data_IF_552030176083
#
_entry.id   IF_552030176083
#
_cell.length_a   1.000
_cell.length_b   1.000
_cell.length_c   1.000
_cell.angle_alpha   90.00
_cell.angle_beta   90.00
_cell.angle_gamma   90.00
#
_symmetry.space_group_name_H-M   'P 1'
#
loop_
_entity.id
_entity.type
_entity.pdbx_description
1 polymer ?
#
# COMPACT_ATOMS: atom_id res chain seq x y z
N UNK A 1 -45.93 -10.21 28.66
CA UNK A 1 -45.07 -8.87 28.17
C UNK A 1 -44.44 -8.87 27.34
N UNK A 2 -44.61 -7.80 26.67
CA UNK A 2 -43.86 -7.81 25.02
C UNK A 2 -42.29 -7.44 25.12
N UNK A 3 -41.61 -7.98 24.31
CA UNK A 3 -40.30 -8.07 24.35
C UNK A 3 -39.72 -6.94 24.39
N UNK A 4 -38.48 -5.94 25.07
CA UNK A 4 -38.09 -4.70 24.88
C UNK A 4 -37.49 -4.55 23.47
N UNK A 5 -38.00 -2.98 23.15
CA UNK A 5 -37.58 -2.37 22.37
C UNK A 5 -36.57 -1.64 22.13
N UNK A 6 -35.28 -1.60 20.80
CA UNK A 6 -34.76 -0.70 20.94
C UNK A 6 -34.78 0.35 21.75
N UNK A 7 -36.01 0.92 20.93
CA UNK A 7 -36.27 2.94 21.76
C UNK A 7 -36.56 2.54 23.49
N UNK A 8 -36.61 1.16 24.03
CA UNK A 8 -36.51 1.32 25.17
C UNK A 8 -35.61 1.37 26.11
N UNK A 9 -34.62 1.34 25.44
CA UNK A 9 -33.15 1.29 25.67
C UNK A 9 -32.45 2.43 25.87
N UNK A 10 -32.66 2.57 23.88
CA UNK A 10 -32.06 3.70 23.48
C UNK A 10 -32.08 5.05 23.37
N UNK A 11 -33.53 5.70 24.43
CA UNK A 11 -33.78 7.24 24.66
C UNK A 11 -33.47 7.29 25.78
N UNK A 12 -33.25 6.24 26.77
CA UNK A 12 -33.04 6.48 28.55
C UNK A 12 -31.87 7.00 27.99
N UNK A 13 -30.30 6.31 27.27
CA UNK A 13 -29.27 6.41 27.20
C UNK A 13 -28.95 7.04 26.60
N UNK A 14 -30.35 8.34 25.75
CA UNK A 14 -29.48 9.37 25.15
C UNK A 14 -29.99 10.05 25.86
N UNK A 15 -30.68 10.12 26.90
CA UNK A 15 -31.58 10.90 27.94
C UNK A 15 -30.75 11.46 28.75
N UNK A 16 -29.98 10.26 29.58
CA UNK A 16 -28.55 9.93 30.42
C UNK A 16 -27.66 10.55 29.80
N UNK A 17 -27.10 10.60 28.74
CA UNK A 17 -26.25 11.41 28.46
C UNK A 17 -25.87 12.69 28.26
N UNK A 18 -27.75 13.54 27.82
CA UNK A 18 -27.55 14.67 27.66
C UNK A 18 -27.36 15.32 29.30
N UNK A 19 -28.14 14.09 30.53
CA UNK A 19 -27.92 14.86 31.61
C UNK A 19 -26.31 14.26 32.56
N UNK A 20 -25.45 14.10 31.60
CA UNK A 20 -24.45 14.19 31.80
C UNK A 20 -23.97 12.46 32.92
N UNK A 21 -24.98 11.61 32.80
CA UNK A 21 -24.84 10.63 33.37
C UNK A 21 -24.52 9.53 32.62
N UNK A 22 -23.03 9.46 32.44
CA UNK A 22 -22.15 8.55 31.51
C UNK A 22 -22.39 7.39 31.72
N UNK A 23 -22.17 6.43 32.72
CA UNK A 23 -22.45 5.55 33.47
C UNK A 23 -23.68 4.67 33.51
N UNK A 24 -24.68 5.40 33.86
CA UNK A 24 -26.04 5.04 33.43
C UNK A 24 -26.25 4.62 31.66
N UNK A 25 -25.95 5.85 31.10
CA UNK A 25 -26.02 5.76 29.65
C UNK A 25 -25.15 4.76 29.19
N UNK A 26 -24.45 4.67 29.46
CA UNK A 26 -23.41 3.12 29.07
C UNK A 26 -24.14 2.01 29.20
N UNK A 27 -24.95 1.50 30.75
CA UNK A 27 -25.70 0.26 30.83
C UNK A 27 -26.99 0.54 29.96
N UNK A 28 -27.12 1.29 29.94
CA UNK A 28 -28.82 0.99 29.04
C UNK A 28 -28.37 0.69 27.33
N UNK A 29 -26.86 1.26 26.87
CA UNK A 29 -26.86 1.04 25.52
C UNK A 29 -26.12 -0.57 25.77
N UNK A 30 -25.61 -1.15 26.87
CA UNK A 30 -25.19 -2.42 26.87
C UNK A 30 -26.24 -2.98 27.03
N UNK A 31 -27.25 -2.99 27.27
CA UNK A 31 -28.62 -3.52 28.02
C UNK A 31 -29.19 -3.73 26.37
N UNK A 32 -29.32 -2.91 25.98
CA UNK A 32 -29.69 -2.71 24.45
C UNK A 32 -28.76 -4.22 23.78
N UNK A 33 -27.63 -3.80 23.66
CA UNK A 33 -27.10 -4.72 22.82
C UNK A 33 -27.41 -6.44 23.42
N UNK A 34 -26.85 -6.60 24.82
CA UNK A 34 -27.32 -7.93 25.60
C UNK A 34 -28.31 -8.49 25.21
N UNK A 35 -29.65 -7.82 24.78
CA UNK A 35 -30.71 -8.21 24.34
C UNK A 35 -31.14 -8.49 22.72
N UNK A 36 -29.78 -8.24 22.17
CA UNK A 36 -29.87 -8.69 20.96
C UNK A 36 -30.27 -7.18 19.97
N UNK A 37 -30.51 -6.27 20.66
CA UNK A 37 -30.89 -5.05 19.72
C UNK A 37 -29.18 -4.20 19.43
N UNK A 38 -28.45 -5.34 19.21
CA UNK A 38 -26.87 -4.24 18.86
C UNK A 38 -27.17 -3.92 17.07
N UNK A 39 -27.79 -2.22 17.39
CA UNK A 39 -28.17 -1.87 16.76
C UNK A 39 -26.75 -0.84 15.88
N UNK A 40 -26.08 0.08 15.23
CA UNK A 40 -25.27 0.85 15.20
C UNK A 40 -25.56 1.91 15.98
N UNK A 41 -26.98 2.55 16.43
CA UNK A 41 -26.97 3.23 17.13
C UNK A 41 -26.67 3.15 18.31
N UNK A 42 -26.82 1.70 18.84
CA UNK A 42 -26.32 1.47 20.11
C UNK A 42 -25.23 1.93 20.59
N UNK A 43 -24.55 0.54 19.62
CA UNK A 43 -23.13 0.49 19.30
C UNK A 43 -22.44 2.40 19.73
N UNK A 44 -22.84 3.51 18.52
CA UNK A 44 -22.57 4.68 18.74
C UNK A 44 -23.07 5.16 19.97
N UNK A 45 -24.38 4.92 20.76
CA UNK A 45 -24.05 5.52 21.94
C UNK A 45 -23.23 5.21 23.01
N UNK A 46 -23.12 3.85 23.03
CA UNK A 46 -22.17 2.77 23.70
C UNK A 46 -20.51 3.73 23.72
N UNK A 47 -20.28 3.89 22.71
CA UNK A 47 -19.25 4.42 21.89
C UNK A 47 -19.00 5.94 22.62
N UNK A 48 -20.49 6.87 22.97
CA UNK A 48 -20.43 8.05 23.36
C UNK A 48 -20.40 8.45 24.61
N UNK A 49 -20.98 6.84 25.67
CA UNK A 49 -21.20 7.02 26.91
C UNK A 49 -19.53 6.71 27.64
N UNK A 50 -18.92 5.62 26.86
CA UNK A 50 -17.42 5.16 27.24
C UNK A 50 -16.19 6.30 27.01
N UNK A 51 -16.61 7.10 25.56
CA UNK A 51 -16.04 8.97 25.82
C UNK A 51 -15.88 9.99 26.84
N UNK A 52 -17.13 9.63 26.88
CA UNK A 52 -17.29 10.58 28.87
C UNK A 52 -17.12 10.23 29.33
N UNK A 53 -16.65 9.16 29.96
CA UNK A 53 -16.13 8.15 31.24
C UNK A 53 -14.77 8.49 30.77
N UNK A 54 -13.90 8.32 29.52
CA UNK A 54 -12.44 8.49 29.32
C UNK A 54 -12.07 7.20 29.09
N UNK A 55 -13.16 5.80 29.21
CA UNK A 55 -12.60 4.81 28.42
C UNK A 55 -12.61 4.46 27.27
N UNK A 56 -11.63 5.29 26.74
CA UNK A 56 -11.07 5.32 24.82
C UNK A 56 -10.75 3.55 24.41
N UNK A 57 -10.54 2.69 25.77
CA UNK A 57 -10.35 1.38 25.30
C UNK A 57 -11.92 0.42 24.78
N UNK A 58 -12.84 1.02 25.84
CA UNK A 58 -14.00 -0.01 25.45
C UNK A 58 -14.86 1.37 24.03
N UNK A 59 -14.39 3.17 24.41
CA UNK A 59 -14.81 3.59 23.15
C UNK A 59 -14.33 2.88 22.31
N UNK A 60 -13.21 2.72 21.92
CA UNK A 60 -12.40 2.05 20.77
C UNK A 60 -13.10 0.74 20.35
N UNK A 61 -13.55 -0.18 20.84
CA UNK A 61 -14.04 -1.64 20.91
C UNK A 61 -15.43 -1.44 19.80
N UNK A 62 -16.12 -0.48 20.62
CA UNK A 62 -17.45 -0.02 20.63
C UNK A 62 -17.73 0.71 18.45
N UNK A 63 -16.74 1.57 18.63
CA UNK A 63 -16.89 2.27 17.48
C UNK A 63 -16.29 1.40 16.12
N UNK A 64 -15.38 -0.11 16.27
CA UNK A 64 -15.11 -0.89 15.45
C UNK A 64 -16.38 -1.54 15.02
N UNK A 65 -17.34 -1.86 15.82
CA UNK A 65 -18.16 -2.24 15.79
C UNK A 65 -19.54 -1.64 15.15
N UNK A 66 -19.70 -0.16 15.16
CA UNK A 66 -20.05 0.86 13.93
C UNK A 66 -19.51 0.73 12.93
N UNK A 67 -18.36 0.66 12.80
CA UNK A 67 -17.49 0.77 11.11
C UNK A 67 -18.04 -0.66 10.75
N UNK A 68 -17.87 -1.86 11.89
CA UNK A 68 -18.36 -3.32 10.90
C UNK A 68 -19.53 -2.62 10.21
N UNK A 69 -20.49 -1.90 10.75
CA UNK A 69 -21.85 -2.43 10.25
C UNK A 69 -22.20 -1.45 9.42
N UNK A 70 -21.22 0.10 10.04
CA UNK A 70 -21.56 0.94 8.37
C UNK A 70 -20.28 1.79 8.50
N UNK A 71 -19.25 0.98 7.23
CA UNK A 71 -18.15 1.68 7.09
C UNK A 71 -18.21 2.68 6.67
N UNK A 72 -19.00 3.61 6.50
CA UNK A 72 -19.29 4.85 6.04
C UNK A 72 -19.51 5.71 7.12
N UNK A 73 -19.99 5.45 7.74
CA UNK A 73 -20.64 6.07 8.77
C UNK A 73 -19.14 7.29 9.86
N UNK A 74 -19.87 8.66 9.11
CA UNK A 74 -19.10 9.73 9.18
C UNK A 74 -18.78 10.11 10.84
N UNK A 75 -19.27 9.97 11.77
CA UNK A 75 -19.74 10.09 13.31
C UNK A 75 -18.40 8.77 13.45
N UNK A 76 -18.41 7.81 13.03
CA UNK A 76 -18.19 6.59 13.25
C UNK A 76 -16.26 6.61 13.07
N UNK A 77 -15.97 7.06 11.88
CA UNK A 77 -14.74 7.35 11.70
C UNK A 77 -14.26 8.53 12.13
N UNK A 78 -14.99 9.28 12.10
CA UNK A 78 -14.03 11.02 13.30
C UNK A 78 -13.79 10.33 14.50
N UNK A 79 -14.64 9.50 15.17
CA UNK A 79 -14.01 8.76 16.88
C UNK A 79 -13.41 8.28 15.97
N UNK A 80 -13.01 6.61 15.48
CA UNK A 80 -12.17 6.29 15.32
C UNK A 80 -10.65 7.06 15.27
N UNK A 81 -10.36 7.85 14.08
CA UNK A 81 -9.86 8.62 14.20
C UNK A 81 -9.19 9.86 15.14
N UNK A 82 -10.25 10.39 15.57
CA UNK A 82 -9.65 10.87 17.15
C UNK A 82 -8.79 9.66 18.45
N UNK A 83 -9.34 8.55 18.48
CA UNK A 83 -8.95 7.94 19.06
C UNK A 83 -7.51 7.56 18.70
N UNK A 84 -6.99 7.20 17.63
CA UNK A 84 -5.91 6.63 16.90
C UNK A 84 -4.99 7.87 17.02
N UNK A 85 -5.40 9.11 16.45
CA UNK A 85 -4.54 10.17 16.88
C UNK A 85 -3.96 10.37 18.27
N UNK A 86 -5.22 10.01 19.60
CA UNK A 86 -4.26 9.93 20.62
C UNK A 86 -3.61 9.08 21.21
N UNK A 87 -3.18 7.90 20.20
CA UNK A 87 -2.60 7.00 20.75
C UNK A 87 -1.12 7.07 19.77
N UNK A 88 -1.27 8.59 19.13
CA UNK A 88 -0.30 8.84 18.14
C UNK A 88 0.44 7.60 17.25
N UNK A 89 -0.58 7.26 16.38
CA UNK A 89 -1.27 6.40 15.62
C UNK A 89 -1.83 7.29 14.78
N UNK A 90 -0.72 8.40 14.02
CA UNK A 90 -0.82 9.53 13.05
C UNK A 90 -1.70 8.88 11.43
N UNK A 91 -0.87 8.08 10.87
CA UNK A 91 -0.77 7.69 9.62
C UNK A 91 -2.41 7.26 9.89
N UNK A 92 -2.67 6.13 10.72
CA UNK A 92 -4.10 5.40 10.67
C UNK A 92 -5.21 6.87 10.78
N UNK A 93 -5.30 7.21 11.48
CA UNK A 93 -5.56 8.72 11.97
C UNK A 93 -6.13 9.29 10.55
N UNK A 94 -5.07 9.73 10.18
CA UNK A 94 -4.91 10.49 8.51
C UNK A 94 -6.00 9.94 7.81
N UNK A 95 -5.74 8.32 7.78
CA UNK A 95 -6.59 7.49 6.45
C UNK A 95 -8.13 7.98 6.81
N UNK A 96 -8.58 7.43 8.18
CA UNK A 96 -10.41 7.83 8.75
C UNK A 96 -10.19 9.15 8.44
N UNK A 97 -9.65 10.28 8.54
CA UNK A 97 -10.08 11.70 8.51
C UNK A 97 -10.34 11.94 6.75
N UNK A 98 -9.47 11.64 6.29
CA UNK A 98 -9.31 11.71 4.58
C UNK A 98 -10.53 11.02 3.87
N UNK A 99 -10.79 9.79 4.49
CA UNK A 99 -12.14 9.16 4.30
C UNK A 99 -13.56 10.25 4.72
N UNK A 100 -13.76 10.52 5.83
CA UNK A 100 -14.82 11.58 5.86
C UNK A 100 -14.79 12.18 5.40
N UNK A 101 -13.17 13.43 4.87
CA UNK A 101 -13.12 14.60 4.01
C UNK A 101 -14.07 14.22 2.54
N UNK A 102 -13.70 12.64 2.28
CA UNK A 102 -14.15 12.58 0.38
C UNK A 102 -15.66 12.04 0.55
N UNK A 103 -16.23 11.37 2.13
CA UNK A 103 -17.69 11.54 1.99
C UNK A 103 -18.43 12.46 2.47
N UNK A 104 -17.75 12.99 3.05
CA UNK A 104 -18.63 14.61 3.74
C UNK A 104 -18.89 15.52 1.87
N UNK A 105 -18.02 15.46 1.05
CA UNK A 105 -17.96 16.07 -0.03
C UNK A 105 -18.86 15.59 -1.13
N UNK A 106 -19.54 14.60 -0.88
CA UNK A 106 -20.58 14.14 -1.87
C UNK A 106 -22.20 14.65 -1.15
N UNK A 107 -21.78 15.05 0.00
CA UNK A 107 -23.48 15.09 0.65
C UNK A 107 -24.03 16.78 -0.18
N UNK A 108 -25.04 16.67 -0.06
CA UNK A 108 -25.48 17.93 -0.77
C UNK A 108 -26.26 18.90 0.84
N UNK A 109 -26.47 18.30 1.31
CA UNK A 109 -26.12 19.64 3.24
C UNK A 109 -25.12 18.88 4.15
N UNK A 110 -24.75 19.67 4.28
CA UNK A 110 -23.79 19.45 5.59
C UNK A 110 -24.58 20.15 6.74
N UNK A 111 -25.03 19.23 7.69
CA UNK A 111 -25.31 19.92 9.36
C UNK A 111 -23.97 20.67 9.91
N UNK A 112 -24.89 21.07 11.29
CA UNK A 112 -23.78 22.50 11.41
C UNK A 112 -22.64 22.04 12.08
N UNK A 113 -23.15 20.61 13.22
CA UNK A 113 -22.08 19.55 13.57
C UNK A 113 -21.36 19.67 12.88
N UNK A 114 -21.42 18.76 12.21
CA UNK A 114 -20.26 18.16 11.08
C UNK A 114 -19.58 19.09 10.27
N UNK A 115 -19.56 20.40 9.97
CA UNK A 115 -19.25 21.52 9.27
C UNK A 115 -17.89 21.80 10.26
N UNK A 116 -18.42 21.82 11.87
CA UNK A 116 -17.31 22.06 12.56
C UNK A 116 -16.32 20.95 12.79
N UNK A 117 -17.00 19.55 12.69
CA UNK A 117 -15.96 18.79 13.08
C UNK A 117 -14.75 18.70 11.17
N UNK A 118 -15.22 18.63 10.13
CA UNK A 118 -14.81 19.19 9.18
C UNK A 118 -13.57 20.40 9.43
N UNK A 119 -14.09 20.92 9.56
CA UNK A 119 -13.24 22.18 9.96
C UNK A 119 -11.69 21.87 10.81
N UNK A 120 -12.48 21.18 12.26
CA UNK A 120 -11.39 20.58 13.22
C UNK A 120 -10.29 19.79 12.42
N UNK A 121 -11.01 19.07 11.74
CA UNK A 121 -10.23 17.45 11.16
C UNK A 121 -9.21 17.98 10.08
N UNK A 122 -10.20 18.88 9.01
CA UNK A 122 -8.51 19.85 8.10
C UNK A 122 -7.63 20.15 8.76
N UNK A 123 -7.85 21.27 9.77
CA UNK A 123 -7.00 21.77 10.52
C UNK A 123 -5.71 20.64 11.43
N UNK A 124 -6.69 19.47 11.60
CA UNK A 124 -5.72 18.17 12.15
C UNK A 124 -4.90 18.10 11.09
N UNK A 125 -5.21 17.89 10.09
CA UNK A 125 -4.51 17.04 8.75
C UNK A 125 -3.70 17.91 8.00
N UNK A 126 -3.70 19.21 8.29
CA UNK A 126 -2.82 20.50 8.04
C UNK A 126 -1.26 20.47 9.21
N UNK A 127 -1.92 20.47 10.30
CA UNK A 127 -0.80 20.07 11.11
C UNK A 127 0.30 18.84 10.99
N UNK A 128 -0.41 17.92 10.37
CA UNK A 128 0.61 16.68 10.40
C UNK A 128 0.59 16.69 9.15
N UNK A 129 0.31 17.27 8.30
CA UNK A 129 1.19 17.74 7.04
C UNK A 129 2.34 18.43 7.13
N UNK A 130 2.07 19.54 8.10
CA UNK A 130 3.05 20.51 8.02
C UNK A 130 4.27 19.75 8.61
N UNK A 131 4.21 19.34 9.79
CA UNK A 131 5.13 18.01 10.57
C UNK A 131 6.20 17.40 9.72
N UNK A 132 5.07 16.56 9.16
CA UNK A 132 5.74 15.52 8.31
C UNK A 132 6.48 16.32 6.81
N UNK A 133 6.24 17.36 6.34
CA UNK A 133 7.00 18.08 5.54
C UNK A 133 8.05 18.72 6.29
N UNK A 134 8.19 19.44 7.47
CA UNK A 134 9.51 19.96 7.76
C UNK A 134 10.81 18.60 8.63
N UNK A 135 9.89 17.22 9.34
CA UNK A 135 10.52 16.48 9.03
C UNK A 135 11.37 15.45 8.10
N UNK A 136 10.29 15.48 7.14
CA UNK A 136 11.19 14.89 5.51
C UNK A 136 12.02 15.45 5.15
N UNK A 137 12.11 17.14 5.42
CA UNK A 137 13.45 17.92 4.86
C UNK A 137 14.58 18.11 5.29
N UNK A 138 14.28 18.09 6.71
CA UNK A 138 15.28 17.79 8.17
C UNK A 138 15.95 16.59 7.86
N UNK A 139 15.33 15.87 7.74
CA UNK A 139 16.27 14.06 7.15
C UNK A 139 16.77 14.02 5.78
N UNK A 140 16.59 15.24 4.59
CA UNK A 140 16.78 14.75 2.99
C UNK A 140 17.81 15.49 3.44
N UNK A 141 17.71 16.61 3.83
CA UNK A 141 19.26 18.02 4.76
C UNK A 141 20.21 17.44 5.32
N UNK A 142 19.64 16.22 6.20
CA UNK A 142 20.60 15.58 6.92
C UNK A 142 21.60 14.06 5.80
N UNK A 143 21.33 13.86 5.29
CA UNK A 143 21.46 12.71 4.09
C UNK A 143 22.12 13.50 3.02
N UNK A 144 22.27 14.96 2.94
CA UNK A 144 23.31 15.76 1.64
C UNK A 144 22.27 16.07 0.63
N UNK A 145 21.12 15.94 0.91
CA UNK A 145 20.28 16.84 -0.01
C UNK A 145 20.09 18.28 -0.14
N UNK A 146 20.62 18.52 -1.37
CA UNK A 146 20.29 20.58 -1.61
C UNK A 146 19.68 20.43 -2.88
N UNK A 147 18.93 21.59 -2.53
CA UNK A 147 17.93 21.73 -3.84
C UNK A 147 18.63 22.73 -4.54
N UNK A 148 20.03 23.46 -4.57
CA UNK A 148 20.47 23.83 -5.84
C UNK A 148 21.78 22.80 -6.61
N UNK A 149 21.56 22.03 -5.89
CA UNK A 149 22.83 20.45 -6.44
C UNK A 149 21.68 19.33 -7.27
N UNK A 150 20.43 19.17 -7.19
CA UNK A 150 19.58 18.58 -7.28
C UNK A 150 19.21 19.18 -8.76
N UNK A 151 18.72 18.06 -9.17
CA UNK A 151 18.01 18.41 -10.67
C UNK A 151 16.70 18.76 -10.45
N UNK A 152 16.12 19.69 -11.84
CA UNK A 152 14.59 20.10 -11.43
C UNK A 152 14.00 19.70 -11.59
N UNK A 153 13.71 18.34 -12.47
CA UNK A 153 12.61 17.32 -12.24
C UNK A 153 12.79 16.41 -10.90
N UNK A 154 13.65 15.90 -10.15
CA UNK A 154 13.56 15.78 -8.73
C UNK A 154 12.93 16.92 -7.80
N UNK A 155 13.27 18.14 -8.00
CA UNK A 155 12.66 18.92 -7.08
C UNK A 155 11.48 19.55 -7.29
N UNK A 156 10.87 19.52 -8.54
CA UNK A 156 9.45 19.58 -9.02
C UNK A 156 8.49 17.93 -8.09
N UNK A 157 9.22 16.91 -8.06
CA UNK A 157 8.75 15.38 -7.82
C UNK A 157 8.71 15.40 -6.12
N UNK A 158 9.49 16.43 -5.56
CA UNK A 158 9.23 16.73 -4.15
C UNK A 158 8.58 17.53 -3.49
N UNK A 159 8.51 18.86 -4.57
CA UNK A 159 7.26 19.71 -4.07
C UNK A 159 6.05 19.10 -4.76
N UNK A 160 5.87 18.04 -5.65
CA UNK A 160 4.48 17.43 -5.86
C UNK A 160 4.12 16.30 -4.29
N UNK A 161 5.23 15.83 -4.17
CA UNK A 161 4.93 15.30 -2.53
C UNK A 161 4.86 15.32 -1.47
N UNK A 162 4.97 16.53 -1.30
CA UNK A 162 5.13 17.55 -0.43
C UNK A 162 3.79 18.91 -0.19
N UNK A 163 2.48 18.10 -1.52
CA UNK A 163 1.58 19.54 -1.83
C UNK A 163 2.19 20.40 -2.54
N UNK A 164 3.26 20.98 -2.74
CA UNK A 164 3.51 22.37 -3.12
C UNK A 164 3.41 22.56 -4.48
N UNK A 165 3.02 21.82 -5.35
CA UNK A 165 3.09 21.72 -6.52
C UNK A 165 1.65 20.37 -7.12
N UNK A 166 0.72 21.03 -8.16
CA UNK A 166 0.21 19.58 -8.52
C UNK A 166 0.73 18.92 -9.53
N UNK A 167 0.76 17.65 -10.14
CA UNK A 167 0.83 17.05 -11.08
C UNK A 167 -0.13 17.05 -12.56
N UNK A 168 0.44 17.72 -13.59
CA UNK A 168 -0.03 18.13 -14.67
C UNK A 168 -0.81 16.61 -15.15
N UNK A 169 -1.97 16.83 -16.22
CA UNK A 169 -2.71 15.84 -16.74
C UNK A 169 -2.03 15.22 -17.59
N UNK A 170 -1.58 13.87 -17.38
CA UNK A 170 -1.31 12.99 -18.49
C UNK A 170 -2.27 12.49 -19.40
N UNK A 171 -1.90 12.90 -20.85
CA UNK A 171 -3.38 12.80 -21.89
C UNK A 171 -2.68 11.24 -22.14
N UNK A 172 -1.98 10.53 -21.75
CA UNK A 172 -1.83 8.74 -21.85
C UNK A 172 -3.32 7.99 -21.47
N UNK A 173 -3.59 7.19 -22.31
CA UNK A 173 -4.57 5.95 -22.02
C UNK A 173 -3.82 5.30 -20.31
N UNK A 174 -3.34 4.91 -20.35
CA UNK A 174 -2.36 4.26 -19.16
C UNK A 174 -1.47 5.09 -18.67
N UNK A 175 -1.54 6.55 -17.92
CA UNK A 175 -0.34 7.11 -17.51
C UNK A 175 0.35 6.57 -16.31
N UNK A 176 1.71 6.76 -16.43
CA UNK A 176 2.32 6.66 -14.69
C UNK A 176 1.76 7.26 -13.60
N UNK A 177 1.56 6.06 -12.78
CA UNK A 177 0.58 6.10 -11.41
C UNK A 177 1.43 5.90 -9.99
N UNK A 178 2.57 5.92 -10.24
CA UNK A 178 3.85 5.62 -8.72
C UNK A 178 2.75 6.13 -7.49
N UNK A 179 2.53 5.03 -6.47
CA UNK A 179 2.08 4.81 -5.24
C UNK A 179 2.72 5.44 -4.28
N UNK A 180 4.12 5.68 -4.73
CA UNK A 180 5.24 5.85 -3.39
C UNK A 180 5.81 7.33 -3.78
N UNK A 181 6.30 7.78 -5.33
CA UNK A 181 6.92 8.52 -5.65
C UNK A 181 6.93 9.16 -7.12
N UNK A 182 6.66 10.18 -7.54
CA UNK A 182 6.71 10.46 -8.96
C UNK A 182 7.86 11.37 -9.15
N UNK A 183 8.46 10.82 -10.20
CA UNK A 183 9.39 11.66 -10.99
C UNK A 183 9.19 12.32 -11.92
N UNK A 184 8.48 13.40 -11.76
CA UNK A 184 8.17 14.07 -13.32
C UNK A 184 9.44 13.66 -14.64
N UNK A 185 8.83 14.01 -15.97
CA UNK A 185 9.74 14.06 -17.24
C UNK A 185 10.33 12.47 -17.23
N UNK A 186 9.44 11.56 -16.65
CA UNK A 186 10.51 10.37 -17.22
C UNK A 186 9.61 10.00 -18.50
N UNK A 187 10.67 9.05 -19.04
CA UNK A 187 10.04 8.67 -20.64
C UNK A 187 8.71 7.62 -19.98
N UNK A 188 7.53 7.90 -21.08
CA UNK A 188 6.26 6.90 -21.09
C UNK A 188 7.24 5.82 -21.74
N UNK A 189 7.42 4.92 -21.60
CA UNK A 189 7.80 3.40 -22.28
C UNK A 189 7.44 2.42 -21.42
N UNK A 190 5.87 1.82 -21.88
CA UNK A 190 5.63 0.51 -20.94
C UNK A 190 6.49 -0.79 -20.79
N UNK A 191 7.19 -1.32 -21.61
CA UNK A 191 8.15 -1.99 -22.07
C UNK A 191 9.79 -1.69 -22.51
N UNK A 192 10.47 -2.11 -22.07
CA UNK A 192 12.29 -1.53 -22.21
C UNK A 192 13.02 -2.68 -23.75
N UNK A 193 13.34 -2.36 -24.05
CA UNK A 193 13.95 -3.02 -25.38
C UNK A 193 15.38 -3.76 -24.53
N UNK A 194 15.63 -5.12 -24.70
CA UNK A 194 16.80 -5.52 -24.45
C UNK A 194 18.10 -4.91 -24.86
N UNK A 195 18.29 -4.32 -26.05
CA UNK A 195 19.39 -3.48 -26.42
C UNK A 195 19.34 -2.32 -25.85
N UNK A 196 18.99 -1.74 -24.74
CA UNK A 196 18.89 -0.62 -23.97
C UNK A 196 19.19 -0.98 -22.98
N UNK A 197 19.32 -2.20 -22.39
CA UNK A 197 20.02 -2.70 -21.21
C UNK A 197 20.86 -3.64 -21.12
N UNK A 198 22.07 -3.44 -21.41
CA UNK A 198 23.40 -4.12 -21.56
C UNK A 198 23.50 -5.44 -20.87
N UNK A 199 22.78 -5.20 -19.93
CA UNK A 199 22.87 -6.43 -18.51
C UNK A 199 21.93 -7.86 -18.63
N UNK A 200 20.96 -7.43 -19.58
CA UNK A 200 20.16 -8.35 -19.98
C UNK A 200 20.25 -9.62 -20.52
N UNK A 201 21.36 -9.80 -21.39
CA UNK A 201 21.91 -11.03 -22.09
C UNK A 201 22.75 -12.02 -20.70
N UNK A 202 22.92 -10.96 -19.97
CA UNK A 202 24.07 -11.91 -18.90
C UNK A 202 22.62 -12.67 -17.99
N UNK A 203 21.62 -12.10 -17.75
CA UNK A 203 20.35 -12.11 -17.00
C UNK A 203 20.02 -13.98 -17.39
N UNK A 204 19.36 -13.48 -18.96
CA UNK A 204 19.26 -14.55 -19.96
C UNK A 204 19.67 -15.71 -20.19
N UNK A 205 21.22 -15.76 -20.22
CA UNK A 205 22.22 -17.07 -20.21
C UNK A 205 22.45 -17.77 -19.12
N UNK A 206 22.28 -17.43 -18.16
CA UNK A 206 22.12 -18.11 -17.06
C UNK A 206 20.49 -18.78 -16.47
N UNK A 207 19.36 -18.47 -17.18
CA UNK A 207 18.22 -19.38 -16.95
C UNK A 207 18.06 -20.51 -16.71
N UNK A 208 18.61 -21.88 -17.36
CA UNK A 208 18.84 -23.14 -16.80
C UNK A 208 19.54 -23.09 -15.89
N UNK A 209 20.42 -22.16 -15.11
CA UNK A 209 21.29 -22.50 -14.10
C UNK A 209 20.59 -22.50 -12.97
N UNK A 210 19.71 -20.48 -13.11
CA UNK A 210 18.67 -20.24 -12.22
C UNK A 210 17.55 -21.53 -11.68
N UNK A 211 17.37 -21.89 -13.04
CA UNK A 211 15.79 -22.86 -12.83
C UNK A 211 16.67 -24.42 -11.96
N UNK A 212 17.35 -24.48 -12.20
CA UNK A 212 18.23 -25.74 -11.33
C UNK A 212 18.47 -25.34 -10.35
N UNK A 213 18.75 -23.99 -9.63
CA UNK A 213 19.11 -23.61 -8.02
C UNK A 213 17.86 -23.40 -8.26
N UNK A 214 16.33 -22.95 -8.31
CA UNK A 214 15.17 -23.42 -7.85
C UNK A 214 14.70 -24.72 -7.21
N UNK A 215 14.86 -25.50 -8.46
CA UNK A 215 14.28 -26.93 -8.18
C UNK A 215 14.90 -27.45 -7.65
N UNK A 216 16.49 -27.43 -6.95
CA UNK A 216 16.84 -27.81 -5.74
C UNK A 216 16.71 -27.27 -4.58
N UNK A 217 16.48 -25.67 -4.84
CA UNK A 217 16.00 -25.42 -3.21
C UNK A 217 14.45 -26.04 -2.72
N UNK A 218 13.74 -25.62 -4.05
CA UNK A 218 12.29 -26.61 -3.41
C UNK A 218 12.19 -27.52 -2.97
N UNK A 219 12.74 -28.36 -3.41
CA UNK A 219 12.96 -30.38 -3.20
C UNK A 219 13.37 -30.19 -1.64
N UNK A 220 14.08 -29.24 -1.01
CA UNK A 220 14.84 -29.22 -0.28
C UNK A 220 13.64 -28.64 1.05
N UNK A 221 12.75 -27.86 0.30
CA UNK A 221 11.64 -26.75 1.35
C UNK A 221 10.58 -26.62 0.74
N UNK A 222 9.48 -27.72 1.05
CA UNK A 222 7.95 -27.52 0.40
C UNK A 222 7.00 -26.63 0.91
N UNK A 223 7.45 -25.30 1.66
CA UNK A 223 6.91 -23.79 2.07
C UNK A 223 7.38 -23.24 1.78
N UNK A 224 8.57 -22.85 0.86
CA UNK A 224 9.09 -21.65 0.37
C UNK A 224 8.17 -20.65 0.10
N UNK A 225 7.23 -20.64 -1.10
CA UNK A 225 6.36 -19.66 -1.07
C UNK A 225 5.18 -19.68 -0.29
N UNK A 226 5.24 -18.36 -0.02
CA UNK A 226 4.29 -17.49 0.75
C UNK A 226 3.52 -16.68 -0.16
N UNK A 227 1.95 -16.27 0.52
CA UNK A 227 1.26 -15.32 -0.39
C UNK A 227 2.05 -14.13 -0.38
N UNK A 228 2.15 -13.62 -1.45
CA UNK A 228 2.77 -12.38 -2.16
C UNK A 228 2.47 -11.24 -1.45
N UNK A 229 1.36 -10.98 -0.77
CA UNK A 229 0.74 -9.50 -0.27
C UNK A 229 -0.17 -10.39 1.05
N UNK A 230 1.27 -10.19 1.96
CA UNK A 230 0.42 -10.29 3.38
C UNK A 230 0.03 -9.46 4.33
N UNK A 231 -1.01 -9.48 5.19
CA UNK A 231 -1.26 -8.56 5.94
C UNK A 231 -1.16 -7.08 5.90
N UNK A 232 -1.35 -5.91 6.03
CA UNK A 232 -1.24 -4.95 6.26
C UNK A 232 -2.59 -4.42 7.07
N UNK A 233 -2.25 -3.17 7.27
CA UNK A 233 -3.55 -2.40 7.75
C UNK A 233 -4.42 -2.01 6.95
N UNK A 234 -5.46 -2.41 6.86
CA UNK A 234 -6.46 -2.18 5.85
C UNK A 234 -7.11 -0.83 6.25
N UNK A 235 -6.90 0.00 5.70
CA UNK A 235 -6.96 1.98 5.88
C UNK A 235 -8.51 1.65 5.27
N UNK A 236 -9.35 2.46 5.84
CA UNK A 236 -10.23 2.96 5.15
C UNK A 236 -10.66 3.25 4.09
N UNK A 237 -11.72 3.57 3.01
CA UNK A 237 -11.52 4.11 1.79
C UNK A 237 -10.58 3.64 0.78
N UNK A 238 -9.83 1.95 0.97
CA UNK A 238 -8.53 1.29 0.08
C UNK A 238 -10.00 0.24 -0.43
N UNK A 239 -9.76 0.16 -1.57
CA UNK A 239 -10.54 -1.01 -2.31
C UNK A 239 -9.28 -2.34 -1.58
N UNK A 240 -10.42 -3.61 -1.33
CA UNK A 240 -9.90 -4.39 -1.16
C UNK A 240 -8.72 -5.55 -1.54
N UNK A 241 -7.94 -5.80 -1.56
CA UNK A 241 -6.92 -6.15 -2.74
C UNK A 241 -7.67 -7.71 -2.44
N UNK A 242 -7.62 -8.17 -3.68
CA UNK A 242 -8.69 -9.57 -4.23
C UNK A 242 -7.30 -10.64 -3.78
N UNK A 243 -6.06 -10.28 -3.80
CA UNK A 243 -4.50 -11.10 -3.55
C UNK A 243 -4.25 -11.32 -2.53
N UNK A 244 -4.82 -10.64 -1.50
CA UNK A 244 -4.00 -10.38 -0.24
C UNK A 244 -4.19 -11.68 0.45
N UNK A 245 -3.05 -12.15 1.28
CA UNK A 245 -3.52 -13.17 1.96
C UNK A 245 -4.29 -15.03 1.11
N UNK A 246 -4.07 -14.84 -0.27
CA UNK A 246 -4.45 -15.60 -1.04
C UNK A 246 -3.27 -16.49 -2.05
N UNK A 247 -3.28 -18.05 -1.65
CA UNK A 247 -2.53 -18.80 -2.10
C UNK A 247 -2.41 -18.65 -3.68
N UNK A 248 -2.71 -18.08 -4.81
CA UNK A 248 -3.60 -18.32 -5.77
C UNK A 248 -1.76 -17.30 -6.66
N UNK A 249 -1.40 -16.38 -5.60
CA UNK A 249 0.02 -15.47 -6.03
C UNK A 249 0.91 -15.88 -5.13
N UNK A 250 1.87 -16.06 -4.66
CA UNK A 250 2.97 -16.73 -4.05
C UNK A 250 4.33 -16.24 -4.27
N UNK A 251 5.23 -15.83 -3.20
CA UNK A 251 6.31 -15.67 -3.46
C UNK A 251 7.14 -16.05 -2.52
N UNK A 252 8.43 -16.49 -3.20
CA UNK A 252 9.58 -16.97 -2.71
C UNK A 252 10.82 -15.58 -2.54
N UNK A 253 11.41 -14.97 -1.25
CA UNK A 253 12.01 -13.76 -1.31
C UNK A 253 13.60 -14.20 -1.42
N UNK A 254 14.84 -13.79 -1.90
CA UNK A 254 15.89 -13.33 -1.86
C UNK A 254 16.04 -12.49 -1.23
N UNK A 255 15.78 -11.48 -1.69
CA UNK A 255 15.81 -9.86 -1.10
C UNK A 255 14.84 -9.43 -0.96
N UNK A 256 14.32 -8.96 0.50
CA UNK A 256 12.69 -8.38 0.61
C UNK A 256 13.37 -6.90 1.08
N UNK A 257 12.53 -5.68 0.63
CA UNK A 257 12.69 -4.46 0.89
C UNK A 257 14.26 -3.73 1.51
N UNK A 258 15.13 -4.51 0.14
CA UNK A 258 16.53 -4.38 0.59
C UNK A 258 17.26 -5.28 1.46
N UNK A 259 16.43 -5.96 2.25
CA UNK A 259 17.15 -6.81 3.11
C UNK A 259 17.47 -8.27 2.70
N UNK A 260 18.78 -8.77 2.81
CA UNK A 260 18.68 -10.13 1.99
C UNK A 260 18.44 -11.57 3.11
N UNK A 261 18.03 -12.36 2.15
CA UNK A 261 17.50 -13.34 3.09
C UNK A 261 18.68 -14.54 3.25
N UNK A 262 19.86 -14.78 4.20
CA UNK A 262 20.85 -15.53 3.70
C UNK A 262 21.11 -16.68 3.85
N UNK A 263 19.46 -17.73 3.85
CA UNK A 263 19.37 -19.21 3.02
C UNK A 263 18.92 -19.02 2.12
N UNK A 264 18.16 -18.18 1.47
CA UNK A 264 17.60 -17.95 0.16
C UNK A 264 18.81 -17.89 -0.88
N UNK A 265 20.08 -16.92 -0.39
CA UNK A 265 21.06 -16.26 -0.89
C UNK A 265 22.05 -17.55 -1.29
N UNK A 266 21.99 -18.30 -0.09
CA UNK A 266 23.10 -19.67 -0.44
C UNK A 266 22.05 -20.87 -1.04
N UNK A 267 21.35 -20.90 -1.38
CA UNK A 267 20.56 -21.78 -1.84
C UNK A 267 20.56 -21.20 -3.68
N UNK A 268 20.40 -20.18 -3.76
CA UNK A 268 20.77 -19.42 -4.77
C UNK A 268 21.99 -18.54 -5.58
N UNK A 269 23.43 -19.53 -5.44
CA UNK A 269 24.19 -18.59 -5.58
C UNK A 269 24.69 -17.67 -7.19
N UNK A 270 23.95 -18.50 -8.49
CA UNK A 270 24.19 -18.05 -9.53
C UNK A 270 23.02 -16.40 -9.50
N UNK A 271 22.04 -16.82 -9.14
CA UNK A 271 21.30 -15.32 -8.77
C UNK A 271 21.95 -14.08 -7.90
N UNK A 272 22.28 -14.71 -6.57
CA UNK A 272 23.32 -13.80 -5.85
C UNK A 272 24.38 -13.14 -6.62
N UNK A 273 25.42 -13.56 -7.92
CA UNK A 273 26.32 -13.20 -8.16
C UNK A 273 25.94 -12.62 -9.63
N UNK A 274 24.35 -13.09 -10.20
CA UNK A 274 24.13 -11.82 -10.77
C UNK A 274 23.64 -10.56 -10.18
N UNK A 275 23.18 -10.61 -9.18
CA UNK A 275 22.33 -9.14 -8.26
C UNK A 275 23.55 -8.32 -8.12
N UNK A 276 24.59 -8.92 -7.38
CA UNK A 276 25.86 -7.79 -7.24
C UNK A 276 26.19 -7.34 -8.78
N UNK A 277 25.82 -7.87 -9.61
CA UNK A 277 26.53 -6.97 -11.41
C UNK A 277 25.67 -5.98 -11.34
N UNK A 278 24.00 -6.10 -10.91
CA UNK A 278 22.85 -5.39 -11.93
C UNK A 278 23.27 -3.88 -11.43
N UNK A 279 22.38 -3.35 -11.76
CA UNK A 279 22.34 -1.41 -11.04
C UNK A 279 20.84 -1.70 -10.57
N UNK A 280 20.76 -2.43 -9.25
CA UNK A 280 19.28 -2.82 -8.11
C UNK A 280 18.88 -1.67 -7.62
N UNK A 281 17.50 -0.95 -7.85
CA UNK A 281 17.24 -0.05 -6.88
C UNK A 281 17.64 0.04 -5.31
N UNK A 282 18.60 0.13 -5.01
CA UNK A 282 19.17 -0.44 -3.94
C UNK A 282 18.93 0.88 -2.75
N UNK A 283 17.77 0.56 -1.86
CA UNK A 283 17.61 1.83 -1.06
C UNK A 283 16.85 0.97 0.30
N UNK A 284 17.35 1.43 1.30
CA UNK A 284 17.43 0.43 2.69
C UNK A 284 16.05 0.68 3.06
N UNK A 285 15.39 -0.46 3.83
CA UNK A 285 13.57 -0.57 4.06
C UNK A 285 13.07 -0.32 2.50
N UNK A 286 13.33 -0.07 1.76
CA UNK A 286 12.26 -0.51 0.67
C UNK A 286 12.75 -1.10 -0.76
N UNK A 287 13.79 -1.24 -1.12
CA UNK A 287 14.18 -1.74 -2.43
C UNK A 287 15.54 -2.34 -2.35
N UNK A 288 15.97 -3.13 -3.28
CA UNK A 288 15.36 -4.28 -3.84
C UNK A 288 14.86 -5.31 -3.16
N UNK A 289 13.57 -5.94 -4.13
CA UNK A 289 13.03 -7.00 -3.82
C UNK A 289 13.74 -8.05 -5.16
N UNK A 290 14.11 -8.93 -4.54
CA UNK A 290 14.37 -10.03 -5.53
C UNK A 290 14.04 -11.04 -5.30
N UNK A 291 13.22 -12.20 -5.87
CA UNK A 291 12.15 -13.05 -5.19
C UNK A 291 11.74 -14.38 -6.83
N UNK A 292 11.50 -15.09 -6.27
CA UNK A 292 10.45 -16.16 -7.22
C UNK A 292 9.15 -15.94 -7.27
N UNK A 293 8.49 -15.43 -8.42
CA UNK A 293 7.06 -15.14 -8.09
C UNK A 293 6.30 -16.18 -8.64
N UNK A 294 5.35 -16.85 -7.89
CA UNK A 294 4.58 -18.09 -8.75
C UNK A 294 3.65 -17.92 -8.75
N UNK A 295 2.76 -17.57 -9.76
CA UNK A 295 1.40 -17.41 -10.46
C UNK A 295 0.38 -18.94 -10.64
N UNK A 296 -0.56 -19.87 -9.91
CA UNK A 296 -0.82 -20.67 -10.08
C UNK A 296 -1.95 -20.90 -11.27
N UNK A 297 -2.02 -22.15 -11.55
CA UNK A 297 -2.99 -22.52 -12.81
C UNK A 297 -4.38 -21.50 -12.20
N UNK A 298 -4.98 -21.15 -13.86
CA UNK A 298 -6.07 -20.14 -13.66
C UNK A 298 -6.14 -18.61 -13.19
N UNK A 299 -5.14 -18.43 -12.32
CA UNK A 299 -4.85 -17.30 -11.74
C UNK A 299 -4.39 -16.07 -12.22
N UNK A 300 -5.26 -15.18 -11.83
CA UNK A 300 -4.90 -13.26 -12.66
C UNK A 300 -4.14 -12.86 -11.43
N UNK A 301 -3.44 -11.92 -11.80
CA UNK A 301 -2.88 -10.33 -11.47
C UNK A 301 -4.05 -9.16 -11.49
N UNK A 302 -4.75 -8.75 -10.77
CA UNK A 302 -5.66 -7.59 -11.32
C UNK A 302 -4.68 -6.39 -11.58
N UNK A 303 -5.75 -5.11 -12.44
CA UNK A 303 -4.83 -3.98 -12.72
C UNK A 303 -5.05 -3.40 -11.53
N UNK A 304 -3.48 -2.96 -11.81
CA UNK A 304 -2.72 -2.46 -10.65
C UNK A 304 -1.63 -1.53 -11.35
N UNK A 305 -1.01 -0.35 -10.40
CA UNK A 305 0.38 0.38 -10.86
C UNK A 305 1.17 0.31 -9.55
N UNK A 306 2.73 0.19 -9.59
CA UNK A 306 3.44 0.37 -9.19
C UNK A 306 4.17 1.37 -8.04
N UNK A 307 5.10 1.55 -7.43
CA UNK A 307 5.78 2.40 -6.23
C UNK A 307 6.04 3.42 -6.77
N UNK A 308 7.20 3.40 -7.49
CA UNK A 308 8.20 4.44 -8.19
C UNK A 308 7.72 4.35 -10.43
N UNK A 309 8.10 5.11 -10.43
CA UNK A 309 8.57 5.46 -11.84
C UNK A 309 9.92 5.68 -12.83
N UNK A 310 10.70 5.62 -11.32
CA UNK A 310 11.75 6.22 -11.38
C UNK A 310 13.28 4.35 -11.32
N UNK A 311 12.15 3.18 -11.70
CA UNK A 311 12.70 2.11 -11.44
C UNK A 311 11.90 1.34 -12.51
N UNK A 312 12.51 0.14 -12.86
CA UNK A 312 11.58 -0.76 -13.89
C UNK A 312 11.81 -2.17 -13.02
N UNK A 313 10.52 -2.46 -13.53
CA UNK A 313 10.35 -4.37 -12.36
C UNK A 313 10.93 -5.32 -14.21
N UNK A 314 12.18 -6.00 -13.74
CA UNK A 314 12.11 -6.88 -14.16
C UNK A 314 11.35 -8.51 -14.05
N UNK A 315 11.67 -9.14 -15.11
CA UNK A 315 10.94 -10.52 -14.50
C UNK A 315 12.07 -11.61 -15.92
N UNK A 316 12.97 -12.47 -14.90
CA UNK A 316 12.89 -13.90 -16.06
C UNK A 316 11.91 -14.54 -15.84
N UNK A 317 11.51 -15.37 -16.79
CA UNK A 317 10.40 -16.40 -16.87
C UNK A 317 11.34 -17.84 -16.79
N UNK A 318 10.77 -18.64 -15.68
CA UNK A 318 11.32 -19.75 -15.82
C UNK A 318 10.70 -20.78 -16.08
N UNK A 319 9.69 -20.97 -15.59
CA UNK A 319 8.45 -21.73 -15.60
C UNK A 319 7.58 -21.44 -16.00
N UNK A 320 7.02 -21.49 -17.52
CA UNK A 320 6.07 -21.28 -18.27
C UNK A 320 5.22 -22.15 -19.15
N UNK A 321 4.30 -21.91 -18.39
CA UNK A 321 3.21 -22.99 -19.61
C UNK A 321 2.38 -22.28 -20.69
N UNK A 322 1.69 -23.03 -21.59
CA UNK A 322 1.24 -22.18 -22.50
C UNK A 322 -0.55 -21.44 -21.88
N UNK A 323 -0.03 -20.07 -22.48
CA UNK A 323 -1.03 -19.08 -22.30
C UNK A 323 -1.27 -17.93 -20.97
N UNK A 324 0.05 -18.01 -20.71
CA UNK A 324 1.13 -17.32 -19.42
C UNK A 324 1.14 -15.92 -20.44
N UNK A 325 0.64 -14.33 -20.00
CA UNK A 325 0.66 -13.18 -20.25
C UNK A 325 0.85 -11.93 -19.30
N UNK A 326 1.65 -10.65 -20.00
CA UNK A 326 1.51 -9.43 -18.44
C UNK A 326 0.87 -8.83 -20.11
N UNK A 327 0.28 -7.49 -19.77
CA UNK A 327 -0.45 -6.04 -20.16
C UNK A 327 0.59 -5.07 -19.47
N UNK A 328 1.05 -4.25 -20.05
CA UNK A 328 1.71 -2.83 -19.49
C UNK A 328 1.10 -1.75 -20.30
N UNK A 329 -0.07 -1.22 -19.79
CA UNK A 329 -0.55 -0.45 -20.76
C UNK A 329 -1.08 -0.99 -21.41
N UNK A 330 -1.10 -0.64 -22.92
CA UNK A 330 -2.15 -1.23 -23.91
C UNK A 330 -1.45 -2.57 -24.91
N UNK A 331 0.34 -2.16 -24.30
CA UNK A 331 0.73 -3.59 -24.88
C UNK A 331 0.24 -4.84 -24.05
N UNK A 332 0.36 -6.09 -24.96
CA UNK A 332 0.08 -7.52 -24.49
C UNK A 332 1.58 -8.20 -24.79
N UNK A 333 2.00 -8.93 -24.11
CA UNK A 333 3.24 -9.94 -24.58
C UNK A 333 2.63 -11.42 -23.87
N UNK A 334 3.08 -12.13 -24.44
CA UNK A 334 3.12 -13.70 -23.99
C UNK A 334 4.18 -13.92 -23.25
N UNK A 335 4.33 -15.01 -22.04
CA UNK A 335 5.87 -14.71 -21.48
C UNK A 335 6.39 -16.20 -22.20
N UNK A 336 7.62 -15.88 -22.47
CA UNK A 336 8.56 -16.77 -23.16
C UNK A 336 9.76 -17.32 -22.04
N UNK A 337 10.02 -18.56 -22.01
CA UNK A 337 10.81 -18.87 -20.84
C UNK A 337 12.80 -17.85 -21.67
N UNK A 338 13.53 -17.63 -20.68
CA UNK A 338 14.42 -17.11 -20.64
C UNK A 338 14.57 -16.23 -21.31
N UNK A 339 13.75 -14.87 -21.67
CA UNK A 339 13.42 -13.74 -22.26
C UNK A 339 13.28 -12.85 -21.07
N UNK A 340 14.22 -12.32 -21.27
CA UNK A 340 14.05 -10.75 -20.02
C UNK A 340 13.26 -9.76 -20.35
N UNK A 341 11.73 -9.23 -19.43
CA UNK A 341 11.37 -8.41 -19.84
C UNK A 341 11.68 -7.28 -18.47
N UNK A 342 11.84 -5.77 -19.05
CA UNK A 342 12.11 -4.87 -18.17
C UNK A 342 10.63 -3.81 -18.04
N UNK A 343 9.94 -3.58 -17.48
CA UNK A 343 8.39 -2.63 -17.93
C UNK A 343 8.78 -1.21 -16.83
N UNK A 344 7.98 -0.34 -17.17
CA UNK A 344 7.89 0.57 -16.16
C UNK A 344 6.18 0.23 -15.79
N UNK A 345 6.32 -0.21 -13.99
CA UNK A 345 5.28 -0.79 -13.16
C UNK A 345 4.35 0.13 -12.85
N UNK A 346 4.86 1.93 -13.02
CA UNK A 346 4.12 2.70 -12.66
C UNK A 346 2.63 2.58 -13.74
N UNK A 347 3.10 2.21 -14.69
CA UNK A 347 1.76 1.93 -15.75
C UNK A 347 1.08 1.00 -15.65
N UNK A 348 -0.26 1.40 -15.41
CA UNK A 348 -1.38 0.18 -15.45
C UNK A 348 -1.06 -1.01 -16.15
N UNK A 349 -0.85 -1.95 -15.26
CA UNK A 349 -0.57 -3.21 -15.55
C UNK A 349 -1.30 -4.56 -15.10
N UNK A 350 -1.38 -5.71 -15.94
CA UNK A 350 -1.86 -6.78 -15.06
C UNK A 350 -1.21 -8.11 -15.28
N UNK A 351 -1.22 -9.69 -14.47
CA UNK A 351 -0.42 -10.63 -15.60
C UNK A 351 -1.60 -12.25 -15.29
N UNK A 352 -1.42 -13.28 -16.17
CA UNK A 352 -2.55 -14.19 -15.94
C UNK A 352 -1.72 -15.06 -16.32
N UNK A 353 -1.92 -16.55 -15.95
CA UNK A 353 -2.13 -17.81 -16.14
C UNK A 353 -2.69 -18.84 -16.36
N UNK A 354 -3.63 -18.99 -17.67
CA UNK A 354 -4.59 -19.57 -18.44
C UNK A 354 -4.31 -21.04 -18.40
N UNK A 355 -3.57 -21.36 -17.94
CA UNK A 355 -2.32 -23.03 -17.62
C UNK A 355 -3.21 -24.05 -16.86
N UNK A 356 -3.18 -24.79 -16.84
CA UNK A 356 -3.17 -25.80 -15.88
C UNK A 356 -2.24 -26.32 -15.13
N UNK A 357 -0.79 -25.47 -15.09
CA UNK A 357 0.09 -25.58 -14.68
C UNK A 357 0.39 -24.14 -13.77
N UNK A 358 1.28 -24.54 -12.60
CA UNK A 358 1.96 -23.20 -12.15
C UNK A 358 3.17 -22.55 -13.16
N UNK A 359 3.02 -21.09 -13.23
CA UNK A 359 3.88 -19.98 -14.17
C UNK A 359 5.25 -19.69 -12.73
N UNK A 360 6.25 -19.82 -13.01
CA UNK A 360 7.35 -19.26 -12.20
C UNK A 360 8.31 -18.30 -13.02
N UNK A 361 8.24 -17.15 -12.49
CA UNK A 361 9.15 -15.56 -12.52
C UNK A 361 9.85 -15.51 -11.60
N UNK A 362 11.60 -15.17 -11.94
CA UNK A 362 12.57 -14.16 -11.06
C UNK A 362 11.97 -12.82 -11.62
N UNK A 363 11.64 -12.03 -10.35
CA UNK A 363 11.40 -10.97 -10.29
C UNK A 363 12.52 -9.78 -9.62
N UNK A 364 13.40 -9.19 -9.91
CA UNK A 364 13.80 -8.14 -9.35
C UNK A 364 13.74 -6.48 -10.00
N UNK A 365 13.90 -5.68 -9.32
CA UNK A 365 13.68 -3.94 -9.81
C UNK A 365 15.65 -3.91 -9.75
N UNK A 366 15.33 -2.67 -11.66
CA UNK A 366 16.96 -1.82 -11.08
C UNK A 366 16.24 -0.33 -11.73
N UNK A 367 17.22 0.12 -11.41
CA UNK A 367 17.42 1.41 -11.37
C UNK A 367 17.19 2.52 -12.86
N UNK A 368 16.11 2.88 -12.99
CA UNK A 368 15.42 3.26 -14.71
C UNK A 368 16.87 3.79 -15.17
N UNK A 369 17.14 3.30 -16.45
CA UNK A 369 18.39 3.92 -16.99
C UNK A 369 18.49 5.70 -17.40
N UNK A 370 17.85 6.07 -17.42
CA UNK A 370 18.01 7.39 -17.36
C UNK A 370 18.04 8.58 -16.30
N UNK A 371 18.20 7.93 -15.43
CA UNK A 371 18.17 8.81 -14.03
C UNK A 371 19.88 8.97 -14.06
N UNK A 372 19.93 10.09 -13.59
CA UNK A 372 21.79 10.61 -13.20
C UNK A 372 22.16 9.76 -12.02
N UNK A 373 23.14 9.58 -11.47
CA UNK A 373 23.50 9.40 -10.41
C UNK A 373 23.34 10.62 -8.74
N UNK A 374 23.22 11.73 -9.21
CA UNK A 374 22.56 12.70 -8.67
C UNK A 374 21.39 12.06 -8.32
N UNK A 375 20.37 12.00 -9.50
CA UNK A 375 19.01 11.21 -8.83
C UNK A 375 18.40 10.19 -8.34
N UNK A 376 19.42 9.78 -8.25
CA UNK A 376 19.52 7.79 -8.05
C UNK A 376 19.99 8.53 -6.13
N UNK A 377 20.31 9.13 -5.98
CA UNK A 377 20.88 9.29 -4.43
C UNK A 377 20.36 10.14 -3.51
N UNK A 378 19.82 11.12 -4.66
CA UNK A 378 18.29 12.13 -4.20
C UNK A 378 17.38 11.24 -3.97
N UNK A 379 16.98 10.13 -4.40
CA UNK A 379 15.74 9.08 -4.61
C UNK A 379 15.65 8.32 -3.24
N UNK A 380 17.21 8.00 -3.15
CA UNK A 380 17.75 6.86 -2.31
C UNK A 380 17.23 7.42 -0.63
N UNK A 381 18.14 9.05 -0.53
CA UNK A 381 17.59 9.61 0.32
C UNK A 381 16.27 10.16 0.70
N UNK A 382 15.34 10.24 -0.23
CA UNK A 382 14.10 10.91 -0.04
C UNK A 382 13.23 9.48 0.54
N UNK A 383 13.67 8.55 0.02
CA UNK A 383 12.83 7.06 0.12
C UNK A 383 13.09 6.82 1.61
N UNK A 384 14.18 7.01 2.01
CA UNK A 384 14.92 6.19 3.34
C UNK A 384 14.41 7.29 4.18
N UNK A 385 13.96 8.38 4.20
CA UNK A 385 13.94 9.19 4.91
C UNK A 385 11.77 9.12 4.95
N UNK A 386 11.60 9.06 4.44
CA UNK A 386 10.15 8.39 4.57
C UNK A 386 9.45 7.28 5.00
N UNK A 387 10.84 6.72 4.73
CA UNK A 387 10.27 4.63 5.58
C UNK A 387 10.67 4.81 6.79
N UNK A 388 11.70 5.45 7.68
CA UNK A 388 12.52 5.93 9.00
C UNK A 388 11.48 6.79 9.90
#
# INVERSE_FOLDING_TARGET
MASPTEDDHFRPGIAALQASRADEAQAYFQAAIDAGLATTKSWLGLTLASLVLGDNRAAEASVDEVLVREPHSLRGLIIKGDLLLGRDEQRQAVSHYNLVMRLAATLADIPPQLQQDLVRIQGRLDQISQAFQAQLLDRLQAGGYRRDASSARFNRGLDMLMGKAEREDDAQPFPQKPHAFYLPDMPYQPFYPSEELPWVKEVEAATDAIEAELSAFLASRAQAFAPYIHGGLELPGQTPDTLKDHDNWTAAFLIRDGAEDSEWSAGCPTVSALMDTLPLTAIKGFSPSVLFSKLKPGARIDPHTGLLNCRLICHLPLVVPAGCGLRVGDERRDVVRGEVWAFDDSINHEAWNNSADDRIVLIFDVWHPDLTEQERRDITSLLEAVSA
#
